data_IF_365249060350
#
_entry.id   IF_365249060350
#
_cell.length_a   1.000
_cell.length_b   1.000
_cell.length_c   1.000
_cell.angle_alpha   90.00
_cell.angle_beta   90.00
_cell.angle_gamma   90.00
#
_symmetry.space_group_name_H-M   'P 1'
#
loop_
_entity.id
_entity.type
_entity.pdbx_description
1 polymer ?
#
# COMPACT_ATOMS: atom_id res chain seq x y z
N UNK A 1 -8.80 9.75 23.19
CA UNK A 1 -7.22 10.68 22.47
C UNK A 1 -7.31 10.72 20.95
N UNK A 2 -7.78 11.74 20.45
CA UNK A 2 -7.33 11.90 19.06
C UNK A 2 -6.72 12.07 18.67
N UNK A 3 -5.78 11.54 17.37
CA UNK A 3 -4.28 11.43 16.95
C UNK A 3 -4.81 12.18 15.40
N UNK A 4 -4.30 12.54 14.87
CA UNK A 4 -3.68 13.17 13.71
C UNK A 4 -2.65 12.93 12.96
N UNK A 5 -2.58 12.36 12.06
CA UNK A 5 -1.53 11.48 11.17
C UNK A 5 -1.37 11.73 9.59
N UNK A 6 -0.42 12.39 9.44
CA UNK A 6 0.09 13.54 8.55
C UNK A 6 0.79 12.85 7.36
N UNK A 7 0.20 12.57 6.24
CA UNK A 7 -0.20 11.29 5.12
C UNK A 7 -0.96 9.99 5.10
N UNK A 8 -1.28 9.86 4.15
CA UNK A 8 -2.26 8.94 3.56
C UNK A 8 -1.57 8.20 2.80
N UNK A 9 -0.27 7.41 2.96
CA UNK A 9 0.13 6.38 2.36
C UNK A 9 -0.03 5.24 3.12
N UNK A 10 1.02 4.27 2.82
CA UNK A 10 1.03 2.54 3.33
C UNK A 10 1.41 2.64 5.36
N UNK A 11 2.24 3.29 5.16
CA UNK A 11 2.31 3.71 6.88
C UNK A 11 1.23 4.60 7.78
N UNK A 12 0.74 5.51 7.19
CA UNK A 12 -0.51 6.26 7.40
C UNK A 12 -1.59 5.58 7.97
N UNK A 13 -1.79 5.02 6.30
CA UNK A 13 -3.05 3.87 6.78
C UNK A 13 -2.61 2.77 7.88
N UNK A 14 -1.78 2.13 7.65
CA UNK A 14 -1.44 1.48 8.80
C UNK A 14 -1.80 1.52 10.54
N UNK A 15 -1.11 2.32 10.32
CA UNK A 15 -1.26 3.35 11.77
C UNK A 15 -2.02 3.50 12.21
N UNK A 16 -3.28 4.26 11.58
CA UNK A 16 -4.49 4.55 11.65
C UNK A 16 -5.33 3.57 11.74
N UNK A 17 -5.17 2.43 11.64
CA UNK A 17 -6.13 1.31 11.37
C UNK A 17 -5.85 0.71 12.57
N UNK A 18 -4.53 0.55 13.39
CA UNK A 18 -4.01 0.41 14.90
C UNK A 18 -4.69 0.67 15.92
N UNK A 19 -4.23 2.39 15.33
CA UNK A 19 -4.90 3.16 16.53
C UNK A 19 -6.39 3.28 16.76
N UNK A 20 -7.23 2.98 15.85
CA UNK A 20 -8.63 2.68 15.45
C UNK A 20 -8.95 1.45 16.26
N UNK A 21 -8.34 0.40 16.34
CA UNK A 21 -9.12 -1.09 16.77
C UNK A 21 -8.43 -0.97 18.15
N UNK A 22 -7.41 0.07 18.14
CA UNK A 22 -7.08 0.25 20.02
C UNK A 22 -8.40 1.11 20.58
N UNK A 23 -9.06 1.84 19.65
CA UNK A 23 -10.40 2.65 20.31
C UNK A 23 -10.12 4.16 20.37
N UNK A 24 -8.53 4.08 19.60
CA UNK A 24 -8.18 5.95 19.36
C UNK A 24 -9.58 6.13 18.46
N UNK A 25 -9.55 7.77 18.69
CA UNK A 25 -9.92 8.53 17.22
C UNK A 25 -9.15 8.68 16.80
N UNK A 26 -8.94 8.91 15.12
CA UNK A 26 -7.68 9.19 14.26
C UNK A 26 -8.12 10.20 13.00
N UNK A 27 -7.60 11.07 12.63
CA UNK A 27 -7.68 11.58 11.44
C UNK A 27 -6.60 11.77 10.90
N UNK A 28 -6.32 11.68 9.40
CA UNK A 28 -5.79 11.43 8.78
C UNK A 28 -5.48 12.66 7.47
N UNK A 29 -4.53 13.42 8.15
CA UNK A 29 -4.69 14.83 6.44
C UNK A 29 -3.85 14.38 5.50
N UNK A 30 -4.26 14.42 4.08
CA UNK A 30 -3.47 13.49 3.39
C UNK A 30 -3.19 14.70 2.42
N UNK A 31 -2.06 15.44 1.46
CA UNK A 31 -2.06 16.38 0.51
C UNK A 31 -2.62 16.32 -0.84
N UNK A 32 -2.57 14.92 -1.57
CA UNK A 32 -3.52 14.55 -2.46
C UNK A 32 -5.07 14.01 -2.47
N UNK A 33 -5.61 14.07 -3.31
CA UNK A 33 -6.82 14.24 -3.68
C UNK A 33 -7.57 12.71 -3.11
N UNK A 34 -6.34 11.77 -2.99
CA UNK A 34 -6.36 10.16 -3.49
C UNK A 34 -5.63 9.67 -2.18
N UNK A 35 -5.90 8.51 -1.02
CA UNK A 35 -5.08 7.89 -0.06
C UNK A 35 -4.39 6.96 -1.22
N UNK A 36 -3.03 6.49 -0.44
CA UNK A 36 -3.04 4.91 -0.83
C UNK A 36 -1.01 5.01 -1.14
N UNK A 37 -0.64 6.47 -1.67
CA UNK A 37 0.55 6.95 -1.64
C UNK A 37 1.17 6.05 -2.67
N UNK A 38 1.98 5.80 -2.74
CA UNK A 38 2.91 5.16 -3.61
C UNK A 38 2.25 3.61 -3.88
N UNK A 39 1.60 2.83 -3.38
CA UNK A 39 0.84 2.13 -3.38
C UNK A 39 -0.44 2.47 -4.49
N UNK A 40 -0.82 3.22 -4.67
CA UNK A 40 -2.31 3.97 -5.56
C UNK A 40 -1.70 3.08 -7.23
N UNK A 41 -2.61 2.73 -7.51
CA UNK A 41 -2.67 2.36 -8.96
C UNK A 41 -3.78 3.37 -10.17
N UNK A 42 -3.29 3.50 -11.21
CA UNK A 42 -4.07 4.30 -12.10
C UNK A 42 -4.57 3.60 -13.30
N UNK A 43 -5.76 3.81 -13.76
CA UNK A 43 -6.66 3.04 -14.86
C UNK A 43 -6.26 4.08 -15.87
N UNK A 44 -6.01 3.78 -16.87
CA UNK A 44 -5.97 3.82 -18.60
C UNK A 44 -6.27 3.51 -19.48
N UNK A 45 -7.59 3.58 -20.58
CA UNK A 45 -7.94 2.84 -21.03
C UNK A 45 -8.07 1.58 -20.89
N UNK A 46 -8.73 1.64 -19.88
CA UNK A 46 -8.54 0.03 -19.69
C UNK A 46 -7.83 -1.04 -18.91
N UNK A 47 -6.59 -0.34 -18.61
CA UNK A 47 -5.47 -0.73 -18.14
C UNK A 47 -4.99 -0.46 -16.74
N UNK A 48 -4.68 -1.29 -16.15
CA UNK A 48 -4.26 -0.69 -14.20
C UNK A 48 -2.93 -0.51 -14.52
N UNK A 49 -2.56 0.44 -13.91
CA UNK A 49 -0.95 0.50 -13.68
C UNK A 49 -0.86 1.20 -12.46
N UNK A 50 0.20 0.31 -12.17
CA UNK A 50 1.15 0.46 -10.33
C UNK A 50 2.00 2.01 -10.81
N UNK A 51 1.56 2.92 -9.69
CA UNK A 51 2.16 4.17 -10.30
C UNK A 51 4.03 4.28 -9.45
N UNK A 52 3.96 3.72 -8.07
CA UNK A 52 5.17 4.00 -7.49
C UNK A 52 6.03 2.84 -7.51
N UNK A 53 5.84 1.38 -8.43
CA UNK A 53 6.50 0.45 -9.00
C UNK A 53 5.97 -0.49 -8.55
N UNK A 54 6.16 -1.92 -9.26
CA UNK A 54 5.35 -3.07 -8.50
C UNK A 54 4.74 -3.40 -7.32
N UNK A 55 3.37 -3.28 -7.17
CA UNK A 55 2.76 -3.67 -5.59
C UNK A 55 3.29 -5.11 -5.43
N UNK A 56 4.39 -5.25 -5.22
CA UNK A 56 4.72 -6.83 -4.45
C UNK A 56 4.57 -6.84 -2.31
N UNK A 57 4.39 -7.87 -1.82
CA UNK A 57 4.13 -8.03 -0.71
C UNK A 57 5.69 -8.80 -0.28
N UNK A 58 6.39 -8.47 0.49
CA UNK A 58 7.34 -9.02 1.22
C UNK A 58 7.49 -8.56 2.51
N UNK A 59 8.57 -9.64 3.15
CA UNK A 59 9.16 -9.05 4.44
C UNK A 59 9.61 -10.48 5.33
N UNK A 60 10.53 -10.32 6.14
CA UNK A 60 11.54 -11.26 6.26
C UNK A 60 11.19 -11.32 7.61
N UNK A 61 10.49 -10.63 8.43
CA UNK A 61 9.41 -10.62 9.55
C UNK A 61 8.31 -11.20 9.23
N UNK A 62 7.94 -12.81 9.78
CA UNK A 62 7.13 -13.18 9.04
C UNK A 62 5.77 -12.74 9.75
N UNK A 63 5.58 -12.39 11.11
CA UNK A 63 4.26 -11.85 11.49
C UNK A 63 3.88 -10.53 10.71
N UNK A 64 4.60 -9.33 10.68
CA UNK A 64 4.01 -8.27 9.58
C UNK A 64 3.89 -9.66 8.03
N UNK A 65 4.74 -10.23 7.56
CA UNK A 65 3.92 -11.19 6.60
C UNK A 65 2.90 -11.42 6.66
N UNK A 66 2.43 -12.11 7.92
CA UNK A 66 0.95 -12.59 7.99
C UNK A 66 -0.51 -11.51 8.28
N UNK A 67 0.28 -10.41 8.98
CA UNK A 67 -0.61 -9.53 9.03
C UNK A 67 -1.28 -8.66 7.31
N UNK A 68 -0.20 -7.94 6.72
CA UNK A 68 -0.10 -8.01 5.43
C UNK A 68 -1.04 -8.95 4.28
N UNK A 69 -1.18 -10.23 4.58
CA UNK A 69 -1.48 -11.08 4.00
C UNK A 69 -2.96 -11.12 4.61
N UNK A 70 -3.51 -10.88 5.39
CA UNK A 70 -4.41 -10.93 6.13
C UNK A 70 -5.54 -9.55 5.26
N UNK A 71 -4.44 -8.25 5.44
CA UNK A 71 -5.67 -7.22 4.69
C UNK A 71 -5.73 -7.24 2.95
N UNK A 72 -4.74 -8.06 2.46
CA UNK A 72 -5.25 -8.60 1.04
C UNK A 72 -6.07 -9.52 0.85
N UNK A 73 -6.67 -10.52 2.01
CA UNK A 73 -6.84 -11.90 1.85
C UNK A 73 -7.14 -12.45 0.31
N UNK A 74 -8.45 -12.60 -0.24
CA UNK A 74 -8.00 -13.37 -1.36
C UNK A 74 -7.62 -12.43 -2.50
N UNK A 75 -6.71 -11.39 -2.60
CA UNK A 75 -6.46 -10.36 -3.47
C UNK A 75 -5.36 -11.18 -3.65
N UNK A 76 -4.48 -11.69 -3.07
CA UNK A 76 -3.65 -12.59 -3.23
C UNK A 76 -3.20 -13.25 -4.41
N UNK A 77 -2.27 -12.90 -5.35
CA UNK A 77 -1.75 -13.77 -6.10
C UNK A 77 -0.41 -13.75 -6.29
N UNK A 78 0.04 -15.16 -6.65
CA UNK A 78 1.43 -15.45 -6.93
C UNK A 78 2.09 -15.90 -8.24
N UNK A 79 3.27 -15.18 -8.67
CA UNK A 79 3.75 -15.02 -10.15
C UNK A 79 5.06 -14.96 -9.79
N UNK A 80 5.13 -15.99 -11.01
CA UNK A 80 7.04 -15.79 -11.02
C UNK A 80 7.47 -13.99 -11.55
N UNK A 81 9.03 -13.92 -10.86
CA UNK A 81 9.02 -12.51 -11.51
C UNK A 81 9.83 -12.57 -12.32
N UNK A 82 9.17 -11.67 -13.30
CA UNK A 82 9.63 -10.65 -14.23
C UNK A 82 9.47 -9.56 -14.77
N UNK A 83 10.90 -9.29 -13.59
CA UNK A 83 11.12 -7.63 -14.22
C UNK A 83 11.88 -7.21 -15.11
N UNK A 84 11.68 -6.20 -15.60
CA UNK A 84 12.77 -5.76 -16.77
C UNK A 84 13.26 -4.48 -16.96
N UNK A 85 14.19 -4.00 -17.23
CA UNK A 85 14.84 -2.56 -17.25
C UNK A 85 15.21 -1.90 -18.50
N UNK A 86 14.25 -1.30 -19.14
CA UNK A 86 14.44 -0.73 -20.37
C UNK A 86 15.67 0.26 -20.11
N UNK A 87 16.34 0.65 -20.44
CA UNK A 87 17.51 1.14 -21.11
C UNK A 87 18.24 1.78 -22.56
N UNK A 88 18.38 2.42 -22.81
CA UNK A 88 18.45 3.19 -24.31
C UNK A 88 17.90 2.20 -25.57
N UNK A 89 17.07 1.69 -25.51
CA UNK A 89 16.23 0.87 -26.19
C UNK A 89 16.57 -0.24 -26.25
N UNK A 90 17.20 -1.11 -25.36
CA UNK A 90 17.59 -2.33 -25.10
C UNK A 90 16.70 -2.87 -24.00
#
# INVERSE_FOLDING_TARGET
MTIAILGGGLSGLTLARLLYERGDKVIILEAEQRIGGLCRSRTEKGFTFDIGGSHIIFSKDAEVLSFMRRMIAANEQRNNRNTKIFYKGL
#
